data_IF_761194937014
#
_entry.id   IF_761194937014
#
_cell.length_a   1.000
_cell.length_b   1.000
_cell.length_c   1.000
_cell.angle_alpha   90.00
_cell.angle_beta   90.00
_cell.angle_gamma   90.00
#
_symmetry.space_group_name_H-M   'P 1'
#
loop_
_entity.id
_entity.type
_entity.pdbx_description
1 polymer ?
#
# COMPACT_ATOMS: atom_id res chain seq x y z
N UNK A 1 -11.39 -6.66 -9.99
CA UNK A 1 -11.61 -7.46 -10.31
C UNK A 1 -13.03 -7.83 -9.23
N UNK A 2 -14.27 -7.56 -9.76
CA UNK A 2 -15.75 -7.82 -8.94
C UNK A 2 -15.75 -8.88 -7.78
N UNK A 3 -14.90 -9.87 -7.88
CA UNK A 3 -14.59 -11.10 -6.94
C UNK A 3 -13.90 -10.23 -5.96
N UNK A 4 -13.25 -9.50 -6.12
CA UNK A 4 -12.34 -8.89 -4.98
C UNK A 4 -13.01 -7.37 -4.10
N UNK A 5 -12.64 -7.35 -3.10
CA UNK A 5 -13.37 -6.87 -2.17
C UNK A 5 -13.07 -5.36 -2.09
N UNK A 6 -11.99 -4.97 -2.65
CA UNK A 6 -11.88 -3.21 -3.55
C UNK A 6 -13.34 -3.06 -4.39
N UNK A 7 -13.27 -3.83 -5.38
CA UNK A 7 -14.49 -3.89 -6.55
C UNK A 7 -15.68 -4.09 -5.87
N UNK A 8 -16.32 -4.90 -5.25
CA UNK A 8 -17.11 -5.63 -4.51
C UNK A 8 -18.12 -4.38 -4.05
N UNK A 9 -17.32 -4.09 -2.82
CA UNK A 9 -17.57 -3.21 -2.01
C UNK A 9 -18.39 -1.61 -3.03
N UNK A 10 -16.96 -1.31 -3.47
CA UNK A 10 -17.60 0.05 -4.40
C UNK A 10 -19.27 -0.43 -5.00
N UNK A 11 -19.05 -1.27 -5.66
CA UNK A 11 -20.19 -1.71 -6.72
C UNK A 11 -21.59 -1.77 -5.81
N UNK A 12 -21.35 -2.38 -4.27
CA UNK A 12 -22.70 -2.77 -3.19
C UNK A 12 -22.89 -1.17 -3.04
N UNK A 13 -21.89 -0.31 -2.24
CA UNK A 13 -22.09 0.73 -2.18
C UNK A 13 -22.49 2.06 -3.27
N UNK A 14 -22.55 1.52 -4.77
CA UNK A 14 -23.14 2.55 -5.86
C UNK A 14 -24.68 1.94 -5.81
N UNK A 15 -24.74 0.91 -5.72
CA UNK A 15 -26.18 0.19 -5.80
C UNK A 15 -27.08 1.04 -4.73
N UNK A 16 -26.47 0.59 -3.18
CA UNK A 16 -27.24 1.22 -2.04
C UNK A 16 -27.46 2.77 -2.43
N UNK A 17 -26.52 3.56 -3.00
CA UNK A 17 -26.68 5.09 -2.84
C UNK A 17 -27.65 5.28 -4.58
N UNK A 18 -28.13 4.46 -5.15
CA UNK A 18 -28.34 4.21 -6.82
C UNK A 18 -27.30 5.49 -7.47
N UNK A 19 -26.07 4.99 -7.50
CA UNK A 19 -25.17 5.45 -8.35
C UNK A 19 -24.53 4.82 -9.66
N UNK A 20 -24.42 6.04 -10.41
CA UNK A 20 -24.05 5.48 -12.06
C UNK A 20 -22.68 4.48 -11.54
N UNK A 21 -22.44 3.38 -11.89
CA UNK A 21 -21.02 2.88 -12.31
C UNK A 21 -20.72 3.03 -13.75
N UNK A 22 -19.18 3.34 -14.03
CA UNK A 22 -18.25 2.92 -15.01
C UNK A 22 -17.43 2.27 -14.59
N UNK A 23 -17.83 0.65 -15.41
CA UNK A 23 -17.20 -0.48 -14.94
C UNK A 23 -16.34 -0.95 -16.21
N UNK A 24 -14.89 -1.05 -16.28
CA UNK A 24 -14.22 -1.38 -17.19
C UNK A 24 -13.69 -2.97 -17.50
N UNK A 25 -13.90 -3.22 -18.32
CA UNK A 25 -13.02 -5.04 -18.57
C UNK A 25 -12.30 -5.24 -17.63
N UNK A 26 -11.15 -4.75 -17.89
CA UNK A 26 -9.79 -4.75 -17.11
C UNK A 26 -8.97 -3.51 -16.89
N UNK A 27 -8.04 -2.86 -16.37
CA UNK A 27 -7.38 -1.98 -16.21
C UNK A 27 -6.54 -1.70 -17.09
N UNK A 28 -6.50 -0.44 -17.78
CA UNK A 28 -6.03 0.42 -18.42
C UNK A 28 -5.68 1.36 -18.28
N UNK A 29 -4.62 2.39 -18.26
CA UNK A 29 -4.66 3.67 -17.83
C UNK A 29 -5.71 4.46 -18.76
N UNK A 30 -5.12 4.26 -20.10
CA UNK A 30 -5.37 5.31 -21.26
C UNK A 30 -7.10 5.50 -20.98
N UNK A 31 -8.16 4.05 -21.13
CA UNK A 31 -9.33 3.91 -20.93
C UNK A 31 -9.94 4.35 -19.74
N UNK A 32 -9.07 4.49 -18.37
CA UNK A 32 -9.50 5.13 -17.25
C UNK A 32 -9.80 6.30 -16.97
N UNK A 33 -8.11 7.22 -17.83
CA UNK A 33 -8.42 8.30 -17.62
C UNK A 33 -9.57 8.79 -19.08
N UNK A 34 -9.09 8.27 -20.16
CA UNK A 34 -10.43 8.47 -21.39
C UNK A 34 -12.15 8.40 -20.83
N UNK A 35 -12.38 7.57 -19.81
CA UNK A 35 -13.52 7.28 -19.13
C UNK A 35 -14.23 8.46 -18.21
N UNK A 36 -12.94 9.12 -17.56
CA UNK A 36 -13.37 10.05 -16.54
C UNK A 36 -14.26 11.23 -17.45
N UNK A 37 -13.77 11.80 -18.58
CA UNK A 37 -14.11 12.69 -19.57
C UNK A 37 -15.21 12.46 -20.06
N UNK A 38 -15.47 11.43 -20.59
CA UNK A 38 -16.46 10.40 -21.22
C UNK A 38 -17.86 10.82 -20.44
N UNK A 39 -17.75 10.40 -18.94
CA UNK A 39 -18.83 9.65 -18.57
C UNK A 39 -18.90 11.12 -17.19
N UNK A 40 -18.24 11.24 -17.26
CA UNK A 40 -17.60 12.72 -15.73
C UNK A 40 -17.36 12.20 -14.72
N UNK A 41 -16.81 11.18 -14.67
CA UNK A 41 -16.38 10.72 -13.31
C UNK A 41 -16.09 11.53 -12.27
N UNK A 42 -17.14 11.01 -11.03
CA UNK A 42 -16.82 12.18 -9.92
C UNK A 42 -15.90 11.76 -8.94
N UNK A 43 -15.97 10.45 -8.77
CA UNK A 43 -15.38 9.18 -7.86
C UNK A 43 -14.49 8.34 -8.39
N UNK A 44 -12.98 8.30 -8.39
CA UNK A 44 -12.28 7.58 -8.99
C UNK A 44 -11.76 6.14 -7.36
N UNK A 45 -12.15 5.09 -7.82
CA UNK A 45 -11.30 4.03 -6.67
C UNK A 45 -10.38 3.08 -7.56
N UNK A 46 -9.32 2.95 -6.65
CA UNK A 46 -8.05 2.39 -7.50
C UNK A 46 -7.33 1.46 -6.42
N UNK A 47 -5.92 1.32 -6.82
CA UNK A 47 -5.11 0.91 -5.94
C UNK A 47 -3.63 1.60 -6.34
N UNK A 48 -2.40 1.51 -5.44
CA UNK A 48 -1.67 2.59 -5.35
C UNK A 48 -1.03 2.53 -6.79
N UNK A 49 -0.34 1.22 -7.45
CA UNK A 49 -0.11 0.79 -8.80
C UNK A 49 -1.07 0.90 -9.85
N UNK A 50 -2.03 1.45 -9.63
CA UNK A 50 -3.10 1.48 -10.95
C UNK A 50 -3.04 3.27 -10.67
N UNK A 51 -3.19 4.10 -9.67
CA UNK A 51 -2.61 5.68 -10.03
C UNK A 51 -1.49 5.92 -10.92
N UNK A 52 -0.42 5.13 -10.15
CA UNK A 52 1.13 5.27 -10.53
C UNK A 52 1.17 5.00 -12.18
N UNK A 53 0.43 3.95 -13.15
CA UNK A 53 0.24 4.23 -13.99
C UNK A 53 -0.48 5.28 -14.92
N UNK A 54 -1.68 5.43 -14.21
CA UNK A 54 -2.61 6.89 -14.41
C UNK A 54 -1.68 8.05 -14.75
N UNK A 55 -0.82 8.02 -13.54
CA UNK A 55 0.14 9.44 -13.65
C UNK A 55 1.48 9.45 -14.65
N UNK A 56 1.61 8.22 -14.90
CA UNK A 56 2.48 7.82 -16.23
C UNK A 56 2.06 8.55 -18.03
N UNK A 57 1.11 8.30 -17.81
CA UNK A 57 -0.03 9.29 -19.17
C UNK A 57 0.29 10.61 -19.58
N UNK A 58 1.35 10.95 -19.21
CA UNK A 58 1.48 12.52 -19.36
C UNK A 58 0.64 13.47 -20.57
N UNK A 59 1.47 12.97 -21.53
CA UNK A 59 0.36 13.96 -22.65
C UNK A 59 -0.94 13.60 -22.91
N UNK A 60 -1.88 12.39 -22.41
CA UNK A 60 -2.96 12.46 -22.45
C UNK A 60 -3.85 13.07 -21.22
N UNK A 61 -3.09 12.85 -20.18
CA UNK A 61 -3.30 13.62 -19.24
C UNK A 61 -3.74 15.38 -19.63
N UNK A 62 -2.87 15.62 -20.12
CA UNK A 62 -2.48 17.06 -20.66
C UNK A 62 -4.01 17.85 -21.11
N UNK A 63 -3.92 16.88 -21.80
CA UNK A 63 -5.67 16.96 -23.08
C UNK A 63 -6.63 16.82 -22.92
N UNK A 64 -7.12 16.03 -21.34
CA UNK A 64 -7.89 15.06 -21.00
C UNK A 64 -8.81 16.22 -19.89
N UNK A 65 -10.10 16.29 -19.85
CA UNK A 65 -10.66 17.21 -19.01
C UNK A 65 -11.56 16.59 -17.87
N UNK A 66 -10.68 16.49 -16.94
CA UNK A 66 -10.91 15.67 -15.32
C UNK A 66 -11.34 16.45 -14.45
N UNK A 67 -11.61 17.74 -14.74
CA UNK A 67 -12.01 18.71 -13.72
C UNK A 67 -13.47 17.87 -12.90
N UNK A 68 -14.21 16.67 -13.24
CA UNK A 68 -15.35 15.85 -13.10
C UNK A 68 -14.88 15.64 -11.69
N UNK A 69 -13.87 15.41 -11.73
CA UNK A 69 -13.12 14.32 -10.41
C UNK A 69 -13.19 15.01 -8.58
N UNK A 70 -13.76 14.75 -8.06
CA UNK A 70 -14.37 15.07 -6.85
C UNK A 70 -13.45 14.27 -5.66
N UNK A 71 -13.13 12.97 -5.73
CA UNK A 71 -12.57 11.82 -4.88
C UNK A 71 -11.70 10.84 -5.35
N UNK A 72 -10.78 10.72 -4.97
CA UNK A 72 -9.79 9.32 -5.53
C UNK A 72 -9.48 8.59 -4.32
N UNK A 73 -9.97 7.82 -4.23
CA UNK A 73 -9.75 6.45 -2.73
C UNK A 73 -9.03 5.74 -3.27
N UNK A 74 -7.94 5.42 -2.84
CA UNK A 74 -7.17 4.68 -2.92
C UNK A 74 -7.11 3.35 -1.59
N UNK A 75 -6.67 2.17 -2.28
CA UNK A 75 -6.66 1.17 -0.57
C UNK A 75 -5.61 0.06 -1.08
N UNK A 76 -5.97 -1.07 -0.49
CA UNK A 76 -5.47 -2.19 -0.23
C UNK A 76 -4.32 -2.42 -1.16
N UNK A 77 -3.79 -1.49 -0.37
CA UNK A 77 -1.63 -1.20 -1.12
C UNK A 77 -1.46 -0.22 -0.38
N UNK A 78 0.09 -0.04 -0.15
CA UNK A 78 0.62 1.31 1.09
C UNK A 78 0.70 2.17 0.04
N UNK A 79 0.24 3.49 -0.10
CA UNK A 79 0.60 5.12 -0.64
C UNK A 79 1.45 5.43 -0.54
N UNK A 80 2.40 5.94 -1.07
CA UNK A 80 3.75 6.79 -0.72
C UNK A 80 3.24 8.41 -1.05
N UNK A 81 3.75 9.15 -0.28
CA UNK A 81 3.82 10.62 -0.06
C UNK A 81 3.84 11.04 -1.51
N UNK A 82 4.99 10.41 -2.32
CA UNK A 82 5.38 11.05 -3.63
C UNK A 82 3.94 11.00 -4.66
N UNK A 83 3.33 9.76 -4.76
CA UNK A 83 2.23 9.04 -5.25
C UNK A 83 0.94 10.46 -5.13
N UNK A 84 0.90 10.71 -3.59
CA UNK A 84 0.04 11.76 -3.51
C UNK A 84 0.44 13.23 -4.33
N UNK A 85 1.69 13.49 -4.41
CA UNK A 85 1.77 14.85 -4.48
C UNK A 85 1.58 14.74 -6.17
N UNK A 86 2.25 13.93 -7.31
CA UNK A 86 1.59 13.57 -8.32
C UNK A 86 0.08 13.29 -8.44
N UNK A 87 -0.70 12.79 -7.91
CA UNK A 87 -1.86 13.32 -7.95
C UNK A 87 -2.43 14.24 -7.81
N UNK A 88 -2.12 14.82 -6.74
CA UNK A 88 -2.63 16.06 -6.61
C UNK A 88 -2.42 17.40 -7.36
N UNK A 89 -1.08 16.84 -8.46
CA UNK A 89 -0.74 18.02 -9.25
C UNK A 89 -2.07 17.87 -10.37
N UNK A 90 -2.18 16.75 -10.74
CA UNK A 90 -3.14 16.04 -12.00
C UNK A 90 -4.65 16.38 -11.41
N UNK A 91 -4.85 16.25 -10.39
CA UNK A 91 -5.88 16.44 -10.14
C UNK A 91 -6.36 17.58 -8.39
N UNK A 92 -6.04 18.67 -8.42
CA UNK A 92 -5.70 19.67 -7.86
C UNK A 92 -7.39 19.95 -6.96
N UNK A 93 -8.53 19.61 -7.66
CA UNK A 93 -9.15 19.71 -6.68
C UNK A 93 -10.10 18.46 -6.20
N UNK A 94 -9.53 17.30 -6.01
CA UNK A 94 -9.76 15.78 -5.70
C UNK A 94 -9.42 15.92 -4.27
N UNK A 95 -10.45 15.23 -3.40
CA UNK A 95 -10.23 15.09 -1.94
C UNK A 95 -9.54 13.34 -1.93
N UNK A 96 -8.22 13.55 -2.02
CA UNK A 96 -7.39 12.26 -2.03
C UNK A 96 -7.75 11.27 -0.39
N UNK A 97 -8.32 9.89 -0.78
CA UNK A 97 -8.41 9.22 0.35
C UNK A 97 -7.53 7.53 0.48
N UNK A 98 -6.56 7.71 1.50
CA UNK A 98 -6.50 6.20 2.02
C UNK A 98 -7.38 5.40 2.69
N UNK A 99 -7.78 4.39 2.44
CA UNK A 99 -8.67 3.56 3.08
C UNK A 99 -8.08 1.89 3.28
N UNK A 100 -8.50 1.36 4.50
CA UNK A 100 -7.74 0.37 4.80
C UNK A 100 -8.62 -0.75 5.14
N UNK A 101 -8.84 -1.60 4.73
CA UNK A 101 -9.51 -2.88 5.04
C UNK A 101 -8.91 -4.24 4.83
N UNK A 102 -9.19 -5.54 5.26
CA UNK A 102 -9.21 -6.90 4.64
C UNK A 102 -10.24 -7.70 4.12
N UNK A 103 -10.00 -8.42 3.47
CA UNK A 103 -11.27 -9.50 3.61
C UNK A 103 -12.05 -10.15 4.69
N UNK A 104 -11.20 -10.01 5.81
CA UNK A 104 -11.42 -11.12 7.05
C UNK A 104 -12.60 -10.04 7.63
N UNK A 105 -11.81 -8.85 8.11
CA UNK A 105 -12.54 -7.48 9.01
C UNK A 105 -13.59 -6.72 7.86
N UNK A 106 -13.15 -6.81 7.02
CA UNK A 106 -14.34 -5.98 6.42
C UNK A 106 -14.06 -4.51 5.31
N UNK A 107 -14.46 -3.46 4.78
CA UNK A 107 -13.82 -2.31 4.47
C UNK A 107 -14.16 -1.45 5.63
N UNK A 108 -14.41 -1.10 6.69
CA UNK A 108 -14.68 -0.30 7.30
C UNK A 108 -14.12 -0.90 8.68
N UNK A 109 -12.92 -0.44 9.15
CA UNK A 109 -11.73 -0.43 10.17
C UNK A 109 -11.85 1.16 10.85
N UNK A 110 -11.54 2.66 10.19
CA UNK A 110 -11.00 3.46 9.86
C UNK A 110 -12.72 4.12 9.63
N UNK A 111 -12.33 5.29 10.51
CA UNK A 111 -13.67 6.54 10.23
C UNK A 111 -12.74 8.41 10.60
N UNK A 112 -13.97 9.20 10.53
CA UNK A 112 -13.35 10.62 10.77
C UNK A 112 -13.01 10.90 12.23
N UNK A 113 -12.15 11.90 12.16
CA UNK A 113 -11.44 11.89 13.22
C UNK A 113 -12.28 12.40 14.36
N UNK A 114 -12.95 12.60 15.34
CA UNK A 114 -14.07 13.10 16.16
C UNK A 114 -13.99 14.43 16.51
N UNK A 115 -13.15 15.15 16.08
CA UNK A 115 -13.07 16.31 16.26
C UNK A 115 -13.02 17.21 15.08
N UNK A 116 -13.08 16.43 13.96
CA UNK A 116 -13.34 16.99 12.53
C UNK A 116 -11.74 16.94 12.19
N UNK A 117 -10.89 16.89 12.70
CA UNK A 117 -9.43 17.09 12.17
C UNK A 117 -9.06 16.20 10.77
N UNK A 118 -8.62 17.04 9.83
CA UNK A 118 -8.39 16.29 8.40
C UNK A 118 -7.70 15.02 8.34
N UNK A 119 -7.90 14.21 7.57
CA UNK A 119 -6.94 12.72 7.55
C UNK A 119 -5.92 13.44 6.78
N UNK A 120 -4.66 12.98 6.95
CA UNK A 120 -3.44 13.12 6.91
C UNK A 120 -2.89 12.52 5.37
N UNK A 121 -2.50 12.97 4.30
CA UNK A 121 -2.67 11.88 2.82
C UNK A 121 -2.20 10.54 3.00
N UNK A 122 -1.01 10.51 3.83
CA UNK A 122 -0.89 8.68 4.07
C UNK A 122 -0.76 7.74 4.97
N UNK A 123 -2.10 8.42 6.15
CA UNK A 123 -2.74 8.18 6.87
C UNK A 123 -3.62 6.81 6.33
N UNK A 124 -4.39 5.58 7.25
CA UNK A 124 -5.35 5.13 6.72
C UNK A 124 -6.51 5.53 7.06
N UNK A 125 -6.49 6.51 7.84
CA UNK A 125 -7.86 7.37 9.14
C UNK A 125 -7.58 7.13 10.47
N UNK A 126 -8.83 7.74 11.21
CA UNK A 126 -8.76 7.54 12.17
C UNK A 126 -9.52 6.28 12.90
N UNK A 127 -8.93 5.21 13.78
CA UNK A 127 -9.57 4.27 14.41
C UNK A 127 -11.15 4.25 14.78
N UNK A 128 -11.82 3.97 14.38
CA UNK A 128 -13.39 3.73 15.03
C UNK A 128 -13.47 3.05 16.36
N UNK A 129 -13.60 3.20 17.41
CA UNK A 129 -13.53 3.32 18.57
C UNK A 129 -14.74 1.69 19.24
N UNK A 130 -13.66 1.07 19.57
CA UNK A 130 -14.31 -0.81 20.26
C UNK A 130 -14.13 -0.84 18.66
N UNK A 131 -13.81 -0.79 17.79
CA UNK A 131 -13.60 -1.73 16.34
C UNK A 131 -12.04 -2.26 15.72
N UNK A 132 -11.25 -1.21 16.11
CA UNK A 132 -9.70 -1.22 16.05
C UNK A 132 -8.98 -1.36 17.11
N UNK A 133 -7.57 -1.54 17.49
CA UNK A 133 -6.53 -1.73 18.65
C UNK A 133 -5.42 -2.37 17.66
N UNK A 134 -4.19 -1.22 18.57
CA UNK A 134 -2.68 -1.88 18.23
C UNK A 134 -1.96 -2.47 19.34
N UNK A 135 -1.95 -3.62 19.39
CA UNK A 135 -1.26 -4.71 20.27
C UNK A 135 0.05 -4.94 20.26
N UNK A 136 1.55 -4.67 21.19
CA UNK A 136 2.40 -4.78 21.10
C UNK A 136 2.58 -5.67 22.76
N UNK A 137 3.06 -6.89 22.27
CA UNK A 137 3.28 -7.97 23.30
C UNK A 137 1.86 -7.84 23.86
N UNK A 138 1.71 -7.66 25.21
CA UNK A 138 1.00 -7.36 26.46
C UNK A 138 0.15 -5.89 26.52
N UNK A 139 0.74 -5.04 25.71
CA UNK A 139 0.46 -3.98 25.39
C UNK A 139 -1.29 -4.02 24.60
N UNK A 140 -2.14 -3.75 24.69
CA UNK A 140 -3.47 -3.90 24.02
C UNK A 140 -3.55 -2.46 23.50
N UNK A 141 -3.06 -1.48 24.00
CA UNK A 141 -3.44 0.20 23.32
C UNK A 141 -2.18 0.37 23.13
N UNK A 142 -0.95 -0.07 22.12
CA UNK A 142 -0.13 0.66 21.58
C UNK A 142 0.17 1.66 20.73
N UNK A 143 0.71 2.80 20.81
CA UNK A 143 1.16 3.40 19.40
C UNK A 143 1.76 2.58 18.51
N UNK A 144 2.38 1.26 18.67
CA UNK A 144 2.87 0.89 17.30
C UNK A 144 2.48 -0.72 17.81
N UNK A 145 2.36 -1.41 16.84
CA UNK A 145 1.75 -2.95 17.28
C UNK A 145 1.05 -3.35 15.59
N UNK A 146 0.50 -4.71 16.29
CA UNK A 146 -0.32 -5.22 15.18
C UNK A 146 -1.70 -4.80 15.27
N UNK A 147 -2.02 -4.37 14.09
CA UNK A 147 -3.96 -4.09 14.05
C UNK A 147 -4.82 -5.32 14.71
N UNK A 148 -5.54 -5.18 15.52
CA UNK A 148 -6.63 -6.12 15.58
C UNK A 148 -7.71 -5.70 15.24
N UNK A 149 -8.98 -6.49 14.75
CA UNK A 149 -10.01 -5.42 14.46
C UNK A 149 -11.35 -6.50 15.15
N UNK A 150 -12.16 -5.62 15.64
CA UNK A 150 -13.82 -6.70 16.68
C UNK A 150 -14.42 -5.84 16.18
N UNK A 151 -14.99 -6.38 14.83
CA UNK A 151 -16.53 -5.78 14.79
C UNK A 151 -17.63 -6.65 13.66
N UNK A 152 -18.95 -6.62 13.81
CA UNK A 152 -19.86 -7.23 12.78
C UNK A 152 -19.50 -7.76 11.30
N UNK A 153 -18.43 -6.82 11.00
CA UNK A 153 -18.19 -7.82 9.45
C UNK A 153 -16.96 -8.40 9.37
N UNK A 154 -16.34 -8.12 10.84
CA UNK A 154 -15.22 -9.85 10.31
C UNK A 154 -15.37 -11.63 10.52
N UNK A 155 -15.14 -12.22 10.01
CA UNK A 155 -15.58 -13.65 9.28
C UNK A 155 -15.65 -14.14 10.30
N UNK A 156 -16.37 -15.34 10.46
CA UNK A 156 -16.61 -16.17 11.63
C UNK A 156 -15.44 -17.24 11.58
N UNK A 157 -14.87 -17.39 10.51
CA UNK A 157 -13.55 -18.29 10.45
C UNK A 157 -13.06 -18.20 9.20
N UNK A 158 -11.43 -18.85 8.79
CA UNK A 158 -11.74 -19.46 7.65
C UNK A 158 -12.32 -21.30 7.33
N UNK A 159 -12.56 -21.29 6.05
CA UNK A 159 -13.67 -22.04 5.77
C UNK A 159 -13.08 -23.46 5.61
N UNK A 160 -12.82 -24.45 6.16
CA UNK A 160 -12.53 -25.66 6.68
C UNK A 160 -10.82 -25.81 6.99
N UNK A 161 -10.88 -24.78 7.93
CA UNK A 161 -9.50 -24.57 8.46
C UNK A 161 -9.55 -24.08 9.46
N UNK A 162 -10.26 -25.36 10.85
CA UNK A 162 -10.28 -24.81 11.97
C UNK A 162 -9.20 -24.20 13.09
N UNK A 163 -7.57 -24.82 12.66
CA UNK A 163 -6.77 -24.48 13.73
C UNK A 163 -5.85 -22.79 12.89
N UNK A 164 -6.02 -22.53 11.51
CA UNK A 164 -5.70 -21.10 11.03
C UNK A 164 -6.82 -20.34 11.65
N UNK A 165 -7.97 -20.60 12.03
CA UNK A 165 -9.08 -19.73 12.43
C UNK A 165 -8.67 -19.82 13.57
N UNK A 166 -8.40 -20.25 15.02
CA UNK A 166 -7.83 -20.23 15.94
C UNK A 166 -6.54 -19.27 16.25
N UNK A 167 -5.69 -19.33 15.15
CA UNK A 167 -4.77 -18.71 14.73
C UNK A 167 -4.58 -17.49 14.95
N UNK A 168 -6.08 -17.48 13.39
CA UNK A 168 -5.82 -15.84 13.26
C UNK A 168 -6.65 -14.94 14.45
N UNK A 169 -6.91 -15.14 16.03
CA UNK A 169 -8.22 -14.54 16.59
C UNK A 169 -6.91 -14.84 17.81
N UNK A 170 -7.20 -13.34 18.35
CA UNK A 170 -6.76 -13.30 20.01
C UNK A 170 -7.58 -14.06 20.96
N UNK A 171 -7.25 -14.52 22.31
CA UNK A 171 -7.92 -15.24 23.79
C UNK A 171 -9.70 -14.46 23.83
N UNK A 172 -9.50 -13.29 23.53
CA UNK A 172 -10.18 -12.17 23.68
C UNK A 172 -11.14 -11.90 22.02
N UNK A 173 -10.81 -12.69 21.29
CA UNK A 173 -11.77 -12.66 20.29
C UNK A 173 -11.50 -11.72 19.21
N UNK A 174 -10.47 -11.52 19.11
CA UNK A 174 -10.48 -10.03 18.41
C UNK A 174 -9.36 -10.76 17.19
N UNK A 175 -10.14 -10.41 15.79
CA UNK A 175 -9.23 -10.43 15.05
C UNK A 175 -7.87 -9.82 14.82
N UNK A 176 -6.48 -10.88 14.37
CA UNK A 176 -5.45 -10.58 13.99
C UNK A 176 -5.02 -10.39 12.60
N UNK A 177 -4.75 -9.30 11.86
CA UNK A 177 -4.57 -8.81 10.93
C UNK A 177 -2.98 -9.13 10.26
N UNK A 178 -2.31 -8.85 10.92
CA UNK A 178 -1.36 -9.19 10.38
C UNK A 178 -0.33 -7.86 10.12
N UNK A 179 -1.53 -6.94 10.13
CA UNK A 179 -0.60 -5.49 9.87
C UNK A 179 -0.48 -4.33 10.96
N UNK A 180 1.19 -4.31 10.64
CA UNK A 180 1.50 -3.41 11.68
C UNK A 180 1.50 -2.15 11.27
N UNK A 181 1.04 -1.51 12.67
CA UNK A 181 0.31 0.14 12.40
C UNK A 181 1.46 0.98 13.42
N UNK A 182 1.75 1.98 13.28
CA UNK A 182 1.72 3.10 13.72
C UNK A 182 0.52 4.29 13.90
N UNK A 183 0.61 5.03 15.18
CA UNK A 183 -0.55 5.94 15.75
C UNK A 183 0.52 7.25 15.53
N UNK A 184 -0.23 8.61 15.44
CA UNK A 184 0.85 9.74 15.74
C UNK A 184 -0.16 10.36 16.76
N UNK A 185 0.24 11.70 17.07
CA UNK A 185 0.04 12.33 18.16
C UNK A 185 -1.60 12.61 18.46
N UNK A 186 -2.37 12.77 16.49
CA UNK A 186 -3.64 12.70 16.75
C UNK A 186 -4.25 11.66 16.86
N UNK A 187 -3.58 10.88 17.35
CA UNK A 187 -4.44 9.43 16.92
C UNK A 187 -4.76 8.62 15.75
N UNK A 188 -4.11 9.36 14.79
CA UNK A 188 -4.22 8.85 13.09
C UNK A 188 -3.18 7.15 12.89
N UNK A 189 -3.95 6.35 12.47
CA UNK A 189 -3.12 5.43 12.14
C UNK A 189 -2.27 5.29 10.31
N UNK A 190 -1.02 5.04 10.52
CA UNK A 190 -0.28 4.66 9.60
C UNK A 190 0.18 3.78 9.24
N UNK A 191 0.08 2.89 7.92
CA UNK A 191 0.23 1.63 7.46
C UNK A 191 1.87 1.46 7.59
N UNK A 192 2.30 0.30 8.42
CA UNK A 192 4.24 0.32 8.79
C UNK A 192 4.48 -0.95 7.58
N UNK A 193 4.06 -2.44 7.85
CA UNK A 193 4.25 -3.46 7.05
C UNK A 193 3.61 -4.54 7.72
N UNK A 194 3.96 -5.98 6.76
CA UNK A 194 3.34 -6.92 7.22
C UNK A 194 4.00 -7.75 8.29
N UNK A 195 3.09 -8.29 8.90
CA UNK A 195 4.21 -9.48 10.02
C UNK A 195 4.84 -10.18 9.33
N UNK A 196 4.27 -10.90 8.21
CA UNK A 196 4.77 -11.81 7.34
C UNK A 196 5.47 -11.26 6.58
N UNK A 197 5.85 -10.03 5.63
CA UNK A 197 6.64 -9.27 5.26
C UNK A 197 8.34 -9.28 6.02
N UNK A 198 7.87 -9.00 7.23
CA UNK A 198 9.19 -8.71 7.60
C UNK A 198 10.61 -9.69 8.00
N UNK A 199 11.27 -9.23 8.08
CA UNK A 199 12.60 -9.84 7.59
C UNK A 199 13.74 -9.88 8.92
N UNK A 200 14.79 -10.57 9.36
CA UNK A 200 15.96 -10.15 10.38
C UNK A 200 16.99 -10.07 9.59
N UNK A 201 17.54 -8.94 9.32
CA UNK A 201 18.75 -8.94 9.02
C UNK A 201 19.87 -8.22 10.17
N UNK A 202 20.55 -9.20 10.10
CA UNK A 202 21.72 -8.86 11.70
C UNK A 202 21.00 -8.45 12.81
N UNK A 203 20.17 -9.26 13.09
CA UNK A 203 19.35 -8.80 14.93
C UNK A 203 18.03 -7.77 14.24
N UNK A 204 18.06 -7.12 13.24
CA UNK A 204 17.45 -5.80 13.33
C UNK A 204 16.26 -6.17 12.49
N UNK A 205 14.97 -6.13 12.82
CA UNK A 205 13.86 -6.23 12.02
C UNK A 205 13.63 -5.21 11.12
N UNK A 206 13.42 -5.67 10.23
CA UNK A 206 13.49 -5.05 8.65
C UNK A 206 11.82 -5.14 8.00
N UNK A 207 10.64 -4.19 7.77
CA UNK A 207 9.67 -3.68 7.37
C UNK A 207 9.98 -3.35 5.51
N UNK A 208 9.53 -4.42 4.72
CA UNK A 208 10.07 -3.36 3.20
C UNK A 208 9.53 -2.38 2.77
N UNK A 209 8.15 -2.34 3.44
CA UNK A 209 7.29 -1.34 3.07
C UNK A 209 7.80 0.39 3.79
N UNK A 210 8.58 -0.13 4.79
CA UNK A 210 8.98 1.46 5.06
C UNK A 210 10.54 1.87 4.65
N UNK A 211 10.93 0.53 4.15
CA UNK A 211 12.20 1.12 3.26
C UNK A 211 11.86 1.32 1.53
N UNK A 212 10.81 0.88 1.35
CA UNK A 212 10.11 1.58 0.18
C UNK A 212 9.94 2.78 -0.21
N UNK A 213 9.16 3.01 1.13
CA UNK A 213 8.17 4.50 1.27
C UNK A 213 9.69 5.18 1.31
N UNK A 214 10.59 4.67 2.14
CA UNK A 214 11.87 5.69 2.42
C UNK A 214 12.52 5.89 0.48
N UNK A 215 12.86 5.08 0.34
CA UNK A 215 13.17 5.13 -1.23
C UNK A 215 12.70 5.96 -2.48
N UNK A 216 11.07 5.93 -1.73
CA UNK A 216 10.61 6.65 -3.03
C UNK A 216 10.11 8.10 -2.39
N UNK A 217 10.90 9.05 -1.44
CA UNK A 217 10.85 10.33 -1.57
C UNK A 217 12.00 10.50 -2.20
N UNK A 218 12.50 9.61 -2.55
CA UNK A 218 13.38 10.29 -3.46
C UNK A 218 13.11 10.28 -4.53
N UNK A 219 13.53 12.07 -5.34
CA UNK A 219 12.64 13.13 -6.61
C UNK A 219 13.14 11.69 -7.77
N UNK A 220 13.38 11.13 -7.64
CA UNK A 220 14.10 10.50 -9.10
C UNK A 220 13.64 9.17 -9.15
N UNK A 221 12.94 8.70 -8.00
CA UNK A 221 12.39 7.24 -8.01
C UNK A 221 10.83 7.22 -8.00
N UNK A 222 10.72 6.44 -8.79
CA UNK A 222 8.92 6.62 -8.87
C UNK A 222 8.21 5.09 -7.98
N UNK A 223 8.53 4.10 -8.24
CA UNK A 223 8.51 3.04 -7.43
C UNK A 223 9.75 2.19 -6.98
N UNK A 224 9.70 1.53 -5.67
CA UNK A 224 10.29 1.14 -4.91
C UNK A 224 10.00 -0.44 -4.28
N UNK A 225 10.55 -1.68 -4.25
CA UNK A 225 9.86 -3.35 -3.96
C UNK A 225 11.35 -3.45 -3.36
N UNK A 226 11.15 -3.64 -2.02
CA UNK A 226 12.05 -4.33 -1.57
C UNK A 226 11.98 -5.98 -1.03
N UNK A 227 12.74 -6.34 -1.01
CA UNK A 227 12.38 -8.14 -1.15
C UNK A 227 13.53 -8.65 0.22
N UNK A 228 13.65 -9.64 1.04
CA UNK A 228 14.81 -10.28 1.64
C UNK A 228 15.72 -11.30 0.65
N UNK A 229 16.73 -11.22 0.43
CA UNK A 229 17.60 -12.67 0.47
C UNK A 229 18.30 -12.41 1.34
N UNK A 230 18.89 -14.13 1.15
CA UNK A 230 19.78 -14.80 2.43
C UNK A 230 21.18 -14.54 2.64
N UNK A 231 21.84 -14.21 3.74
CA UNK A 231 23.51 -13.62 3.91
C UNK A 231 23.45 -14.72 4.52
N UNK A 232 25.02 -14.82 4.83
CA UNK A 232 25.75 -15.96 5.79
C UNK A 232 25.59 -15.60 6.63
N UNK A 233 25.85 -14.18 7.00
CA UNK A 233 26.32 -13.65 8.18
C UNK A 233 25.13 -13.02 8.76
N UNK A 234 24.43 -11.66 8.11
CA UNK A 234 22.94 -11.96 8.44
C UNK A 234 21.70 -12.24 8.45
N UNK A 235 21.48 -13.40 8.10
CA UNK A 235 20.04 -14.12 8.04
C UNK A 235 19.80 -13.91 6.14
N UNK A 236 19.36 -12.67 6.57
CA UNK A 236 19.05 -12.18 5.68
C UNK A 236 19.38 -10.52 5.41
N UNK A 237 19.35 -10.12 4.05
CA UNK A 237 19.64 -8.75 3.33
C UNK A 237 18.37 -8.34 2.58
N UNK A 238 18.40 -7.18 2.66
CA UNK A 238 17.67 -6.02 1.99
C UNK A 238 17.91 -5.84 0.48
N UNK A 239 17.29 -6.38 -0.79
CA UNK A 239 17.20 -5.96 -2.14
C UNK A 239 16.51 -5.36 -2.49
N UNK A 240 17.09 -4.08 -3.11
CA UNK A 240 15.44 -3.28 -3.69
C UNK A 240 15.43 -3.20 -5.38
N UNK A 241 14.31 -3.35 -5.72
CA UNK A 241 13.82 -3.48 -7.30
C UNK A 241 13.14 -2.41 -7.44
N UNK A 242 13.84 -0.88 -8.32
CA UNK A 242 13.75 0.54 -8.43
C UNK A 242 13.28 0.32 -9.81
N UNK A 243 11.71 1.34 -9.76
CA UNK A 243 11.13 2.12 -11.37
C UNK A 243 12.07 3.58 -10.80
N UNK A 244 13.01 4.19 -12.11
CA UNK A 244 13.12 5.07 -11.84
C UNK A 244 12.74 5.89 -12.66
N UNK A 245 12.26 7.59 -12.98
CA UNK A 245 11.22 8.64 -13.35
C UNK A 245 12.20 8.59 -14.84
N UNK A 246 11.21 8.72 -15.74
CA UNK A 246 11.95 9.14 -17.05
C UNK A 246 12.87 10.07 -16.98
N UNK A 247 14.37 10.10 -17.66
CA UNK A 247 15.37 11.19 -17.55
C UNK A 247 16.69 11.02 -16.67
N UNK A 248 15.94 10.02 -16.02
CA UNK A 248 17.17 9.93 -14.40
C UNK A 248 17.98 8.95 -14.62
N UNK A 249 19.46 9.64 -14.83
CA UNK A 249 20.46 9.00 -14.19
C UNK A 249 20.79 8.10 -13.12
N UNK A 250 19.94 8.28 -12.11
CA UNK A 250 20.02 7.90 -10.75
C UNK A 250 21.20 6.51 -10.45
N UNK A 251 21.96 6.67 -10.11
CA UNK A 251 23.12 4.81 -10.10
C UNK A 251 21.98 4.43 -8.73
N UNK A 252 23.12 3.27 -8.45
CA UNK A 252 22.63 1.98 -7.79
C UNK A 252 23.34 2.51 -6.35
N UNK A 253 24.66 2.90 -6.76
CA UNK A 253 25.31 3.50 -5.42
C UNK A 253 24.90 4.86 -5.27
N UNK A 254 23.99 5.71 -5.58
CA UNK A 254 23.31 7.52 -4.93
C UNK A 254 22.21 6.53 -4.64
N UNK A 255 21.17 5.62 -4.52
CA UNK A 255 20.51 5.00 -3.95
C UNK A 255 20.42 4.47 -2.34
N UNK A 256 21.94 3.70 -2.84
CA UNK A 256 22.42 3.41 -1.51
C UNK A 256 22.56 4.18 -0.16
N UNK A 257 23.27 5.30 -0.63
CA UNK A 257 23.83 6.69 -0.23
C UNK A 257 23.01 7.60 0.54
N UNK A 258 21.41 7.62 -0.43
CA UNK A 258 20.37 8.19 -0.20
C UNK A 258 19.49 7.60 0.80
N UNK A 259 19.67 6.07 1.31
CA UNK A 259 19.13 5.08 2.07
C UNK A 259 19.82 5.24 3.58
N UNK A 260 21.41 5.73 3.22
CA UNK A 260 21.83 5.72 4.44
C UNK A 260 21.84 7.46 5.52
N UNK A 261 21.65 7.87 4.50
CA UNK A 261 21.52 9.29 4.97
C UNK A 261 19.85 9.83 5.39
N UNK A 262 18.87 8.54 4.82
CA UNK A 262 17.52 8.93 4.93
C UNK A 262 17.23 8.11 5.87
N UNK A 263 17.75 6.81 6.79
CA UNK A 263 16.98 4.96 7.11
C UNK A 263 18.13 4.93 7.92
N UNK A 264 17.87 4.40 8.86
CA UNK A 264 18.82 3.48 9.50
C UNK A 264 19.48 2.20 8.82
N UNK A 265 21.20 2.40 9.11
CA UNK A 265 22.01 1.75 8.72
C UNK A 265 21.86 0.31 8.08
N UNK A 266 20.95 -0.39 8.82
CA UNK A 266 20.37 -2.07 8.51
C UNK A 266 19.58 -1.96 7.55
N UNK A 267 18.30 -0.67 6.96
CA UNK A 267 17.42 -1.11 6.09
C UNK A 267 18.03 -0.42 4.70
N UNK A 268 19.19 0.03 4.68
CA UNK A 268 19.58 0.21 3.44
C UNK A 268 19.06 -0.89 2.28
N UNK A 269 19.63 -1.20 1.49
CA UNK A 269 19.17 -2.05 0.25
C UNK A 269 20.75 -1.85 0.04
N UNK A 270 20.96 -3.48 -0.19
CA UNK A 270 22.87 -4.08 -0.26
C UNK A 270 23.14 -3.94 -1.55
N UNK A 271 21.87 -4.54 -2.18
CA UNK A 271 21.80 -4.72 -4.12
C UNK A 271 20.83 -3.09 -4.55
N UNK A 272 20.58 -3.29 -5.57
CA UNK A 272 19.81 -2.60 -6.25
C UNK A 272 19.75 -2.85 -7.41
N UNK A 273 18.72 -3.26 -8.14
CA UNK A 273 18.42 -3.50 -9.42
C UNK A 273 17.47 -2.66 -10.03
N UNK A 274 18.11 -1.73 -10.95
CA UNK A 274 16.87 -0.87 -12.03
C UNK A 274 15.72 -1.97 -12.92
N UNK A 275 14.71 -1.40 -12.71
CA UNK A 275 13.95 -2.18 -13.90
C UNK A 275 12.11 -0.97 -14.33
N UNK A 276 12.25 -1.52 -15.68
CA UNK A 276 11.10 -0.94 -16.35
C UNK A 276 9.86 -0.72 -15.75
N UNK A 277 8.91 -1.40 -14.75
CA UNK A 277 8.17 -1.92 -14.15
C UNK A 277 8.25 -3.08 -12.94
N UNK A 278 7.63 -2.92 -12.21
CA UNK A 278 7.42 -3.80 -11.13
C UNK A 278 6.33 -4.77 -11.65
N UNK A 279 6.21 -6.12 -11.29
CA UNK A 279 5.52 -7.16 -11.57
C UNK A 279 4.50 -6.77 -10.81
N UNK A 280 3.28 -7.40 -11.79
CA UNK A 280 1.84 -6.97 -10.63
C UNK A 280 1.29 -8.61 -10.60
N UNK A 281 0.11 -8.73 -9.51
CA UNK A 281 -0.77 -9.65 -9.38
C UNK A 281 -1.67 -9.57 -9.85
N UNK A 282 -2.42 -10.36 -10.22
CA UNK A 282 -4.14 -10.34 -10.97
C UNK A 282 -5.22 -9.18 -10.10
N UNK A 283 -4.65 -8.21 -8.88
CA UNK A 283 -5.62 -8.28 -8.37
C UNK A 283 -4.52 -6.23 -8.88
N UNK A 284 -3.68 -5.88 -9.36
CA UNK A 284 -2.77 -4.97 -9.33
C UNK A 284 -2.32 -4.49 -8.30
N UNK A 285 -1.76 -5.37 -7.47
CA UNK A 285 -0.57 -5.34 -6.29
C UNK A 285 0.78 -6.00 -6.47
N UNK A 286 1.71 -5.29 -6.16
CA UNK A 286 3.25 -5.84 -6.79
C UNK A 286 3.65 -7.35 -6.08
N UNK A 287 3.94 -7.85 -7.31
CA UNK A 287 3.95 -9.39 -6.99
C UNK A 287 5.64 -9.36 -6.21
N UNK A 288 5.67 -9.96 -5.45
CA UNK A 288 7.06 -9.72 -4.33
C UNK A 288 7.55 -10.94 -4.37
N UNK A 289 7.06 -12.20 -4.83
CA UNK A 289 7.16 -13.75 -4.85
C UNK A 289 8.23 -13.59 -6.37
N UNK A 290 7.68 -13.27 -7.15
CA UNK A 290 7.94 -12.75 -8.75
C UNK A 290 9.19 -12.26 -8.80
N UNK A 291 9.65 -11.29 -7.88
CA UNK A 291 10.78 -10.33 -7.64
C UNK A 291 11.94 -11.36 -6.70
N UNK A 292 11.40 -11.98 -5.57
CA UNK A 292 12.56 -13.24 -4.93
C UNK A 292 12.88 -13.77 -5.56
N UNK A 293 12.31 -14.66 -6.77
CA UNK A 293 13.03 -15.07 -7.47
C UNK A 293 13.60 -14.96 -8.71
N UNK A 294 14.02 -13.45 -9.22
CA UNK A 294 14.71 -12.84 -9.92
C UNK A 294 15.80 -12.45 -8.65
N UNK A 295 15.74 -12.20 -7.69
CA UNK A 295 17.03 -11.70 -7.05
C UNK A 295 17.86 -13.10 -6.60
N UNK A 296 17.54 -14.22 -6.49
CA UNK A 296 18.28 -15.52 -6.01
C UNK A 296 18.61 -16.03 -7.65
N UNK A 297 18.26 -15.26 -8.70
CA UNK A 297 19.20 -15.86 -10.08
C UNK A 297 20.22 -14.96 -10.58
N UNK A 298 19.66 -13.82 -10.11
CA UNK A 298 20.63 -12.59 -9.88
C UNK A 298 22.29 -13.31 -9.02
N UNK A 299 22.32 -13.69 -8.08
CA UNK A 299 23.10 -14.47 -7.26
C UNK A 299 24.03 -15.11 -7.93
N UNK A 300 23.47 -16.34 -8.78
CA UNK A 300 23.92 -17.16 -9.34
C UNK A 300 24.67 -16.72 -10.46
N UNK A 301 24.91 -15.86 -11.39
CA UNK A 301 24.94 -14.81 -11.80
C UNK A 301 26.47 -14.21 -11.31
N UNK A 302 27.20 -13.97 -9.73
CA UNK A 302 27.77 -13.70 -9.55
C UNK A 302 28.95 -13.92 -9.12
N UNK A 303 28.60 -15.19 -8.51
CA UNK A 303 29.52 -16.11 -8.24
C UNK A 303 30.06 -17.31 -9.95
#
# INVERSE_FOLDING_TARGET
>A
PLYHMNGLAICKVAFAGHLGIVLLPQFDAKEYISAIEKYKVTWLTSVAAMMAMVVREGDLLSTTNLSSVRIVRMGSAPVSEQLVRDIKRILPNAKITNGYGTTEAGPVVYGQHPEGLAQPDISVGYPIANIARLVDGNNVNAQYGELHCKNPAVMPGYNKLPEKTKEAFSEDGWYKTGDIMRSDENGFHYFVGRVDDMFNCGGENIYPSEVEKMLERHSEIEQACVVPVTDQIKGFKPVAFVVRREGSDLSEDGIKQYALANGPAYQHPRVVSFVEKLPLTGTNKIDRKRLDARSESARKRDK
#
